data_IF_604645536078
#
_entry.id   IF_604645536078
#
_cell.length_a   1.000
_cell.length_b   1.000
_cell.length_c   1.000
_cell.angle_alpha   90.00
_cell.angle_beta   90.00
_cell.angle_gamma   90.00
#
_symmetry.space_group_name_H-M   'P 1'
#
loop_
_entity.id
_entity.type
_entity.pdbx_description
1 polymer ?
#
# COMPACT_ATOMS: atom_id res chain seq x y z
N UNK A 1 16.53 6.89 41.89
CA UNK A 1 16.06 6.35 40.48
C UNK A 1 17.11 6.05 39.46
N UNK A 2 17.40 4.70 39.37
CA UNK A 2 18.16 4.21 38.52
C UNK A 2 17.85 4.46 36.54
N UNK A 3 18.69 5.40 36.64
CA UNK A 3 18.91 5.03 34.73
C UNK A 3 19.24 3.63 34.27
N UNK A 4 18.23 3.19 33.50
CA UNK A 4 18.14 2.08 33.08
C UNK A 4 18.85 2.39 31.86
N UNK A 5 20.09 2.14 31.85
CA UNK A 5 20.81 2.28 30.63
C UNK A 5 20.94 1.20 29.44
N UNK A 6 19.74 1.81 28.46
CA UNK A 6 19.70 0.85 27.51
C UNK A 6 20.65 1.04 26.44
N UNK A 7 21.07 -0.38 26.02
CA UNK A 7 22.70 -0.14 25.34
C UNK A 7 22.01 -0.41 24.14
N UNK A 8 21.43 0.74 23.19
CA UNK A 8 21.27 0.77 21.91
C UNK A 8 22.33 1.97 21.54
N UNK A 9 22.78 1.35 20.22
CA UNK A 9 23.40 2.71 19.76
C UNK A 9 22.02 3.38 18.69
N UNK A 10 21.28 4.76 19.38
CA UNK A 10 20.53 5.44 18.71
C UNK A 10 21.16 5.92 17.37
N UNK A 11 21.07 5.26 16.14
CA UNK A 11 21.37 6.17 15.41
C UNK A 11 20.45 6.71 15.09
N UNK A 12 21.54 8.15 15.32
CA UNK A 12 20.11 9.16 15.08
C UNK A 12 20.11 9.17 13.19
N UNK A 13 18.64 8.87 13.12
CA UNK A 13 18.24 8.98 12.05
C UNK A 13 18.10 10.46 11.32
N UNK A 14 19.06 10.18 10.75
CA UNK A 14 19.15 11.64 10.16
C UNK A 14 18.05 11.64 8.79
N UNK A 15 17.21 12.02 9.40
CA UNK A 15 15.55 12.27 8.19
C UNK A 15 15.97 13.05 6.82
N UNK A 16 16.99 12.67 6.19
CA UNK A 16 17.53 12.96 5.20
C UNK A 16 16.35 12.34 4.22
N UNK A 17 15.80 13.65 3.59
CA UNK A 17 15.01 13.24 2.85
C UNK A 17 15.14 12.09 1.69
N UNK A 18 14.48 11.32 1.54
CA UNK A 18 15.13 9.99 0.71
C UNK A 18 15.48 10.65 -1.14
N UNK A 19 16.33 10.63 -1.63
CA UNK A 19 16.68 10.73 -2.64
C UNK A 19 17.11 9.58 -3.58
N UNK A 20 17.69 9.03 -3.16
CA UNK A 20 18.05 7.66 -4.24
C UNK A 20 16.90 7.03 -4.14
N UNK A 21 16.87 5.38 -5.21
CA UNK A 21 15.89 4.12 -5.11
C UNK A 21 16.27 3.35 -4.00
N UNK A 22 17.37 3.17 -3.58
CA UNK A 22 17.69 2.56 -2.08
C UNK A 22 17.56 2.96 -0.87
N UNK A 23 17.21 4.57 -0.70
CA UNK A 23 16.79 4.85 0.43
C UNK A 23 15.38 4.84 0.50
N UNK A 24 14.28 4.84 -1.19
CA UNK A 24 12.92 4.91 -0.90
C UNK A 24 12.67 3.04 -0.31
N UNK A 25 13.45 2.88 -0.95
CA UNK A 25 13.27 1.47 -0.69
C UNK A 25 13.15 0.76 0.79
N UNK A 26 13.78 1.34 1.70
CA UNK A 26 13.68 1.15 3.14
C UNK A 26 12.03 1.32 3.34
N UNK A 27 11.17 1.73 2.62
CA UNK A 27 10.13 1.87 3.04
C UNK A 27 8.98 1.21 2.53
N UNK A 28 9.71 0.37 1.36
CA UNK A 28 8.78 -0.47 0.25
C UNK A 28 7.90 -1.53 1.13
N UNK A 29 6.78 -1.71 1.10
CA UNK A 29 5.99 -2.59 1.47
C UNK A 29 5.23 -3.75 0.26
N UNK A 30 4.49 -5.00 0.74
CA UNK A 30 3.88 -5.34 -0.41
C UNK A 30 2.91 -5.17 -0.34
N UNK A 31 2.06 -4.71 -1.27
CA UNK A 31 0.28 -4.52 -1.04
C UNK A 31 -0.36 -5.69 -1.99
N UNK A 32 -1.80 -5.78 -1.31
CA UNK A 32 -2.28 -6.61 -1.91
C UNK A 32 -3.68 -6.22 -2.34
N UNK A 33 -4.31 -6.43 -3.98
CA UNK A 33 -5.50 -5.85 -4.24
C UNK A 33 -6.43 -6.54 -3.72
N UNK A 34 -7.55 -5.59 -3.09
CA UNK A 34 -8.99 -5.75 -2.85
C UNK A 34 -9.98 -6.70 -3.81
N UNK A 35 -10.07 -7.72 -3.94
CA UNK A 35 -11.38 -8.24 -5.26
C UNK A 35 -12.77 -7.54 -4.94
N UNK A 36 -12.83 -7.20 -3.24
CA UNK A 36 -14.16 -7.03 -2.62
C UNK A 36 -14.36 -5.35 -3.50
N UNK A 37 -13.20 -4.70 -3.36
CA UNK A 37 -13.47 -3.35 -4.26
C UNK A 37 -13.27 -3.24 -5.74
N UNK A 38 -12.63 -4.22 -6.55
CA UNK A 38 -12.40 -4.20 -7.55
C UNK A 38 -13.61 -4.42 -8.78
N UNK A 39 -13.40 -3.06 -10.03
CA UNK A 39 -14.29 -2.60 -10.72
C UNK A 39 -14.55 -3.96 -11.67
N UNK A 40 -15.49 -4.21 -12.28
CA UNK A 40 -16.04 -5.35 -13.03
C UNK A 40 -15.29 -5.94 -14.11
N UNK A 41 -14.79 -4.45 -14.51
CA UNK A 41 -13.34 -5.29 -16.15
C UNK A 41 -12.21 -5.43 -15.88
N UNK A 42 -11.84 -5.54 -14.66
CA UNK A 42 -10.69 -5.71 -14.10
C UNK A 42 -10.88 -7.33 -13.45
N UNK A 43 -9.78 -8.11 -14.31
CA UNK A 43 -9.30 -9.14 -13.53
C UNK A 43 -7.83 -8.87 -12.69
N UNK A 44 -8.01 -9.61 -11.71
CA UNK A 44 -6.93 -9.86 -10.52
C UNK A 44 -6.32 -11.66 -10.84
N UNK A 45 -4.79 -11.59 -10.89
CA UNK A 45 -4.05 -12.48 -10.86
C UNK A 45 -2.71 -12.48 -9.95
N UNK A 46 -2.27 -13.31 -9.71
CA UNK A 46 -1.38 -13.94 -8.93
C UNK A 46 -1.55 -13.65 -7.53
N UNK A 47 -2.46 -13.94 -7.10
CA UNK A 47 -2.78 -13.66 -5.45
C UNK A 47 -3.03 -12.58 -5.30
N UNK A 48 -3.82 -11.58 -6.19
CA UNK A 48 -4.52 -10.39 -6.16
C UNK A 48 -2.81 -9.32 -6.21
N UNK A 49 -2.13 -9.63 -7.02
CA UNK A 49 -0.76 -8.55 -7.02
C UNK A 49 -0.49 -7.51 -8.73
N UNK A 50 -1.78 -8.48 -9.45
CA UNK A 50 -1.11 -7.89 -11.11
C UNK A 50 -3.07 -7.51 -10.83
N UNK A 51 -3.06 -6.97 -12.13
CA UNK A 51 -4.57 -5.80 -12.55
C UNK A 51 -4.37 -6.35 -13.95
N UNK A 52 -5.68 -6.94 -14.52
CA UNK A 52 -6.05 -6.69 -16.30
C UNK A 52 -6.78 -6.36 -16.25
N UNK A 53 -6.62 -5.27 -17.22
CA UNK A 53 -8.48 -4.61 -17.80
C UNK A 53 -8.28 -5.51 -18.77
N UNK A 54 -9.99 -6.32 -18.79
CA UNK A 54 -10.71 -6.94 -19.78
C UNK A 54 -11.90 -6.73 -20.18
N UNK A 55 -12.12 -6.98 -21.25
CA UNK A 55 -14.00 -6.69 -22.20
C UNK A 55 -14.94 -8.00 -21.37
N UNK A 56 -14.30 -8.91 -20.89
CA UNK A 56 -15.03 -9.78 -20.23
C UNK A 56 -15.95 -9.04 -18.96
N UNK A 57 -16.93 -9.40 -18.32
CA UNK A 57 -17.44 -8.36 -17.11
C UNK A 57 -17.41 -9.86 -16.49
N UNK A 58 -16.18 -9.39 -15.40
CA UNK A 58 -15.97 -10.91 -14.13
C UNK A 58 -17.01 -10.71 -13.04
N UNK A 59 -17.50 -12.08 -13.04
CA UNK A 59 -18.58 -12.07 -11.61
C UNK A 59 -18.39 -11.97 -10.51
N UNK A 60 -17.85 -10.72 -10.13
CA UNK A 60 -17.78 -10.27 -9.05
C UNK A 60 -19.14 -10.50 -7.78
N UNK A 61 -18.72 -10.92 -6.69
CA UNK A 61 -20.43 -10.95 -5.63
C UNK A 61 -20.68 -9.31 -5.67
N UNK A 62 -22.17 -9.32 -5.41
CA UNK A 62 -22.30 -7.63 -5.25
C UNK A 62 -21.93 -7.26 -3.94
N UNK A 63 -21.07 -6.13 -3.82
CA UNK A 63 -20.80 -5.45 -2.67
C UNK A 63 -20.37 -4.19 -2.64
N UNK A 64 -20.82 -3.75 -1.43
CA UNK A 64 -21.05 -1.70 -1.25
C UNK A 64 -19.72 -1.50 -1.45
N UNK A 65 -18.73 -1.76 -1.46
CA UNK A 65 -17.58 -1.42 -1.37
C UNK A 65 -16.66 -1.48 -3.02
N UNK A 66 -17.75 -1.72 -4.03
CA UNK A 66 -17.16 -2.19 -5.60
C UNK A 66 -17.73 -0.96 -5.96
N UNK A 67 -16.68 -0.57 -7.00
CA UNK A 67 -16.42 0.74 -8.11
C UNK A 67 -17.27 0.09 -8.98
N UNK A 68 -18.42 0.92 -9.51
CA UNK A 68 -18.91 0.63 -10.33
C UNK A 68 -19.15 1.35 -11.61
N UNK A 69 -18.81 1.97 -11.56
CA UNK A 69 -18.29 2.94 -12.85
C UNK A 69 -17.10 3.63 -13.48
N UNK A 70 -15.79 3.10 -12.51
CA UNK A 70 -14.73 3.52 -12.96
C UNK A 70 -13.77 1.92 -13.01
N UNK A 71 -13.02 1.52 -13.69
CA UNK A 71 -12.00 0.72 -13.50
C UNK A 71 -10.97 0.73 -12.37
N UNK A 72 -11.74 0.69 -11.19
CA UNK A 72 -10.27 0.90 -9.94
C UNK A 72 -10.65 -0.36 -9.30
N UNK A 73 -9.59 -0.27 -8.24
CA UNK A 73 -9.38 -1.34 -7.12
C UNK A 73 -8.77 -0.72 -6.38
N UNK A 74 -9.10 -0.68 -4.64
CA UNK A 74 -8.07 -0.43 -3.37
C UNK A 74 -7.25 -1.90 -2.97
N UNK A 75 -5.62 -1.42 -2.37
CA UNK A 75 -5.37 -2.35 -1.88
C UNK A 75 -5.88 -2.57 -0.28
N UNK A 76 -6.07 -4.18 -0.08
CA UNK A 76 -6.45 -4.70 1.72
C UNK A 76 -5.41 -3.61 2.81
N UNK A 77 -4.41 -3.22 2.52
CA UNK A 77 -3.55 -2.51 3.15
C UNK A 77 -3.66 -1.22 3.45
N UNK A 78 -4.59 -0.83 4.95
CA UNK A 78 -4.14 0.55 5.70
C UNK A 78 -3.51 1.16 5.66
N UNK A 79 -2.52 2.13 5.16
CA UNK A 79 -1.19 2.52 5.24
C UNK A 79 -1.36 4.10 5.79
N UNK A 80 -0.71 3.97 6.75
CA UNK A 80 -0.32 5.54 7.74
C UNK A 80 0.87 5.47 8.47
N UNK A 81 1.08 6.70 7.94
CA UNK A 81 2.64 7.33 7.96
C UNK A 81 2.99 8.88 7.92
N UNK A 82 3.96 9.11 8.30
CA UNK A 82 4.26 10.65 7.99
C UNK A 82 4.50 11.65 6.79
N UNK A 83 3.36 11.89 6.44
CA UNK A 83 2.69 13.13 6.00
C UNK A 83 4.23 14.04 5.95
N UNK A 84 5.68 14.63 5.73
CA UNK A 84 6.31 15.80 6.24
C UNK A 84 5.87 16.80 5.27
N UNK A 85 4.94 17.55 6.31
CA UNK A 85 4.45 18.69 5.49
C UNK A 85 5.61 19.70 6.18
N UNK A 86 6.53 20.28 5.47
CA UNK A 86 7.79 20.62 5.54
C UNK A 86 7.07 22.27 5.21
N UNK A 87 6.39 22.90 5.56
CA UNK A 87 6.22 24.63 5.72
C UNK A 87 6.88 25.92 6.56
#
# INVERSE_FOLDING_TARGET
MELIKVPGKVKEANILEPMTREDFLQYACQLTLDPNTAHQCLCLSEGNRELTCVEEIQSYPGRPERFEYQAQVLCREGLSGTLLLGG
#
